data_IF_133964412509
#
_entry.id   IF_133964412509
#
_cell.length_a   1.000
_cell.length_b   1.000
_cell.length_c   1.000
_cell.angle_alpha   90.00
_cell.angle_beta   90.00
_cell.angle_gamma   90.00
#
_symmetry.space_group_name_H-M   'P 1'
#
loop_
_entity.id
_entity.type
_entity.pdbx_description
1 polymer ?
#
# COMPACT_ATOMS: atom_id res chain seq x y z
N UNK A 1 -41.01 28.99 72.71
CA UNK A 1 -40.60 30.52 71.51
C UNK A 1 -40.88 29.65 70.28
N UNK A 2 -41.97 30.70 69.68
CA UNK A 2 -42.28 29.69 68.12
C UNK A 2 -41.87 30.76 67.52
N UNK A 3 -41.62 30.03 65.92
CA UNK A 3 -40.82 30.52 65.31
C UNK A 3 -41.87 30.16 64.00
N UNK A 4 -42.22 31.50 63.20
CA UNK A 4 -43.19 31.25 62.03
C UNK A 4 -43.22 31.14 61.06
N UNK A 5 -44.03 30.17 60.22
CA UNK A 5 -44.25 28.95 59.48
C UNK A 5 -44.83 29.78 58.05
N UNK A 6 -43.29 31.22 57.69
CA UNK A 6 -43.96 32.08 56.39
C UNK A 6 -42.79 32.25 55.86
N UNK A 7 -41.42 31.15 55.92
CA UNK A 7 -39.99 31.60 54.96
C UNK A 7 -40.16 30.22 53.86
N UNK A 8 -41.21 29.19 53.87
CA UNK A 8 -41.14 28.21 53.29
C UNK A 8 -42.00 28.32 51.58
N UNK A 9 -42.58 29.08 51.88
CA UNK A 9 -43.47 29.22 50.30
C UNK A 9 -42.99 29.91 49.12
N UNK A 10 -41.77 30.79 49.27
CA UNK A 10 -41.23 31.67 48.77
C UNK A 10 -40.00 30.83 47.94
N UNK A 11 -39.20 29.99 48.33
CA UNK A 11 -38.11 29.17 47.86
C UNK A 11 -38.54 28.10 46.72
N UNK A 12 -39.87 27.76 47.05
CA UNK A 12 -40.08 26.47 46.09
C UNK A 12 -40.98 27.45 44.91
N UNK A 13 -40.96 29.09 44.47
CA UNK A 13 -41.59 29.12 43.25
C UNK A 13 -39.95 29.65 42.75
N UNK A 14 -38.91 29.87 43.63
CA UNK A 14 -37.35 29.67 42.85
C UNK A 14 -37.08 29.17 41.86
N UNK A 15 -37.02 27.87 42.42
CA UNK A 15 -36.74 26.68 41.91
C UNK A 15 -37.30 25.72 40.59
N UNK A 16 -38.85 26.23 40.49
CA UNK A 16 -39.54 25.72 39.60
C UNK A 16 -39.14 26.49 38.15
N UNK A 17 -38.47 27.77 38.00
CA UNK A 17 -38.74 28.68 36.73
C UNK A 17 -36.97 28.56 35.96
N UNK A 18 -36.22 27.84 37.41
CA UNK A 18 -34.61 27.51 36.53
C UNK A 18 -34.87 25.92 35.81
N UNK A 19 -35.72 25.44 35.45
CA UNK A 19 -35.81 23.71 35.08
C UNK A 19 -36.34 24.36 33.16
N UNK A 20 -36.48 25.22 32.87
CA UNK A 20 -36.85 25.06 31.73
C UNK A 20 -35.92 25.56 30.24
N UNK A 21 -35.09 26.34 30.67
CA UNK A 21 -33.87 26.67 29.89
C UNK A 21 -32.34 25.42 29.97
N UNK A 22 -33.39 24.55 29.64
CA UNK A 22 -32.12 23.36 29.23
C UNK A 22 -31.65 24.43 27.52
N UNK A 23 -30.52 24.72 27.30
CA UNK A 23 -29.91 25.17 26.10
C UNK A 23 -30.24 23.44 25.76
N UNK A 24 -31.17 23.52 24.59
CA UNK A 24 -30.68 22.58 23.48
C UNK A 24 -29.12 22.71 22.95
N UNK A 25 -27.92 21.97 23.52
CA UNK A 25 -26.73 21.72 23.00
C UNK A 25 -27.12 21.27 21.66
N UNK A 26 -27.09 21.38 20.77
CA UNK A 26 -26.83 21.05 19.23
C UNK A 26 -25.67 20.51 19.68
N UNK A 27 -25.31 19.39 19.34
CA UNK A 27 -24.08 18.62 19.51
C UNK A 27 -24.06 18.60 17.83
N UNK A 28 -22.39 19.39 17.90
CA UNK A 28 -22.30 19.67 16.07
C UNK A 28 -22.39 17.59 15.59
N UNK A 29 -23.32 17.48 14.83
CA UNK A 29 -23.28 16.11 13.86
C UNK A 29 -21.81 16.50 13.37
N UNK A 30 -20.74 15.66 13.79
CA UNK A 30 -19.18 15.55 12.65
C UNK A 30 -20.65 14.81 11.65
N UNK A 31 -21.28 15.51 10.52
CA UNK A 31 -22.07 14.78 9.67
C UNK A 31 -20.29 14.31 8.93
N UNK A 32 -20.64 13.15 8.67
CA UNK A 32 -19.25 11.88 7.88
C UNK A 32 -19.35 13.35 6.55
N UNK A 33 -18.24 13.98 5.92
CA UNK A 33 -17.54 14.73 5.15
C UNK A 33 -18.07 13.42 4.03
N UNK A 34 -19.01 14.08 3.18
CA UNK A 34 -19.96 12.93 2.30
C UNK A 34 -18.89 13.18 0.63
N UNK A 35 -18.41 11.67 0.56
CA UNK A 35 -17.72 11.98 -0.84
C UNK A 35 -18.55 12.22 -1.45
N UNK A 36 -17.84 13.02 -2.49
CA UNK A 36 -18.38 13.76 -3.99
C UNK A 36 -17.99 13.09 -4.96
N UNK A 37 -18.59 12.42 -6.41
CA UNK A 37 -18.21 12.60 -7.37
C UNK A 37 -18.42 13.67 -8.26
N UNK A 38 -17.19 14.08 -8.38
CA UNK A 38 -16.81 15.15 -9.04
C UNK A 38 -16.68 15.35 -10.46
N UNK A 39 -17.26 16.06 -11.25
CA UNK A 39 -16.67 16.01 -12.66
C UNK A 39 -16.71 17.54 -12.85
N UNK A 40 -15.48 17.63 -13.79
CA UNK A 40 -15.03 19.19 -14.30
C UNK A 40 -15.43 19.78 -15.55
N UNK A 41 -15.75 21.13 -15.81
CA UNK A 41 -16.30 21.57 -17.35
C UNK A 41 -15.76 20.24 -18.17
N UNK A 42 -14.39 20.10 -17.99
CA UNK A 42 -14.10 19.08 -19.39
C UNK A 42 -13.78 17.71 -19.26
N UNK A 43 -14.34 17.55 -18.08
CA UNK A 43 -14.97 16.04 -18.17
C UNK A 43 -14.05 15.22 -17.48
N UNK A 44 -12.84 15.41 -16.75
CA UNK A 44 -11.68 15.27 -15.72
C UNK A 44 -12.86 14.90 -14.45
N UNK A 45 -12.90 13.53 -14.03
CA UNK A 45 -13.61 13.14 -12.71
C UNK A 45 -12.80 12.85 -11.65
N UNK A 46 -13.38 12.89 -10.20
CA UNK A 46 -12.74 13.16 -9.11
C UNK A 46 -13.73 12.53 -7.93
N UNK A 47 -13.19 11.86 -7.17
CA UNK A 47 -13.31 11.21 -5.88
C UNK A 47 -13.22 12.51 -5.10
N UNK A 48 -14.46 13.59 -4.35
CA UNK A 48 -14.13 14.53 -3.39
C UNK A 48 -14.28 14.45 -2.14
N UNK A 49 -13.86 14.86 -1.63
CA UNK A 49 -14.06 15.26 0.11
C UNK A 49 -13.68 16.77 0.62
N UNK A 50 -14.34 17.68 0.63
CA UNK A 50 -14.30 18.91 1.25
C UNK A 50 -14.31 18.86 2.44
N UNK A 51 -12.94 19.29 3.37
CA UNK A 51 -13.04 19.70 4.65
C UNK A 51 -11.91 21.12 4.32
N UNK A 52 -13.05 21.67 5.19
CA UNK A 52 -11.88 23.03 5.58
C UNK A 52 -11.54 23.42 6.83
N UNK A 53 -10.91 22.30 7.79
CA UNK A 53 -11.19 21.80 9.30
C UNK A 53 -9.57 22.63 9.46
N UNK A 54 -9.03 22.19 8.33
CA UNK A 54 -7.15 22.75 8.17
C UNK A 54 -7.16 23.50 6.67
N UNK A 55 -6.47 24.23 6.19
CA UNK A 55 -6.02 25.31 5.47
C UNK A 55 -5.42 24.09 4.41
N UNK A 56 -5.61 22.85 3.94
CA UNK A 56 -5.11 22.29 3.11
C UNK A 56 -5.55 21.44 1.92
N UNK A 57 -5.21 20.86 1.37
CA UNK A 57 -5.43 20.28 0.04
C UNK A 57 -4.57 19.36 -0.04
N UNK A 58 -4.97 17.88 -0.24
CA UNK A 58 -4.26 16.19 -0.33
C UNK A 58 -4.86 16.07 -1.48
N UNK A 59 -4.21 15.52 -2.51
CA UNK A 59 -4.97 15.18 -4.01
C UNK A 59 -3.38 14.06 -4.25
N UNK A 60 -4.70 12.38 -4.21
CA UNK A 60 -3.90 11.46 -4.72
C UNK A 60 -4.20 11.47 -6.35
N UNK A 61 -3.24 11.22 -7.10
CA UNK A 61 -3.73 10.58 -8.33
C UNK A 61 -3.44 9.47 -8.98
N UNK A 62 -3.63 8.79 -9.83
CA UNK A 62 -2.98 7.14 -10.87
C UNK A 62 -3.27 7.20 -12.36
N UNK A 63 -2.70 6.76 -12.82
CA UNK A 63 -2.72 6.21 -14.22
C UNK A 63 -2.79 4.65 -14.52
N UNK A 64 -3.17 4.03 -15.26
CA UNK A 64 -3.52 2.63 -15.32
C UNK A 64 -1.96 2.56 -16.29
N UNK A 65 -0.96 1.62 -15.81
CA UNK A 65 -0.15 1.21 -16.98
C UNK A 65 1.54 0.77 -16.31
N UNK A 66 1.65 1.41 -15.32
CA UNK A 66 2.82 1.39 -14.49
C UNK A 66 4.27 0.39 -14.83
N UNK A 67 5.13 -0.14 -14.42
CA UNK A 67 5.93 -0.76 -14.04
C UNK A 67 5.09 -2.28 -15.52
N UNK A 68 4.38 -2.54 -15.54
CA UNK A 68 3.95 -3.56 -16.70
C UNK A 68 3.88 -3.27 -18.10
N UNK A 69 4.26 -1.77 -18.42
CA UNK A 69 4.25 -1.03 -19.42
C UNK A 69 5.87 -1.09 -19.85
N UNK A 70 6.78 -0.91 -19.30
CA UNK A 70 8.15 -1.06 -18.71
C UNK A 70 8.77 -2.52 -20.40
N UNK A 71 8.82 -2.15 -21.30
CA UNK A 71 9.82 -3.22 -21.94
C UNK A 71 10.72 -4.22 -21.27
N UNK A 72 10.45 -5.26 -21.94
CA UNK A 72 11.23 -6.42 -20.88
C UNK A 72 12.96 -5.97 -20.16
N UNK A 73 13.70 -5.40 -21.41
CA UNK A 73 15.22 -4.84 -21.73
C UNK A 73 15.46 -3.75 -20.92
N UNK A 74 14.03 -3.35 -20.82
CA UNK A 74 14.46 -1.87 -20.30
C UNK A 74 13.39 -1.45 -19.24
N UNK A 75 13.29 -2.60 -18.04
CA UNK A 75 12.76 -2.52 -16.82
C UNK A 75 13.52 -1.72 -15.88
N UNK A 76 12.53 -0.64 -15.39
CA UNK A 76 12.45 0.28 -14.74
C UNK A 76 12.15 1.65 -15.52
N UNK A 77 12.17 1.64 -16.92
CA UNK A 77 11.54 2.55 -17.26
C UNK A 77 10.93 3.93 -16.87
N UNK A 78 9.34 3.13 -16.28
CA UNK A 78 8.13 3.97 -15.79
C UNK A 78 9.06 4.41 -13.91
N UNK A 79 9.63 3.75 -13.60
CA UNK A 79 10.55 4.25 -12.51
C UNK A 79 11.44 5.35 -12.11
N UNK A 80 12.11 5.39 -13.58
CA UNK A 80 13.38 6.55 -14.08
C UNK A 80 12.42 7.88 -14.36
N UNK A 81 11.16 7.36 -14.83
CA UNK A 81 9.92 8.34 -15.58
C UNK A 81 9.76 9.06 -14.15
N UNK A 82 9.26 8.64 -13.09
CA UNK A 82 8.62 8.95 -12.01
C UNK A 82 9.88 9.32 -11.27
N UNK A 83 11.11 9.32 -11.23
CA UNK A 83 12.18 10.24 -10.71
C UNK A 83 12.47 10.86 -11.11
N UNK A 84 12.06 11.81 -12.24
CA UNK A 84 12.44 12.62 -13.27
C UNK A 84 11.47 14.28 -13.64
N UNK A 85 9.97 13.42 -13.11
CA UNK A 85 9.26 14.69 -13.67
C UNK A 85 8.93 15.79 -13.08
N UNK A 86 10.02 15.67 -11.50
CA UNK A 86 10.21 17.23 -10.73
C UNK A 86 11.38 17.59 -10.81
N UNK A 87 12.34 17.16 -11.85
CA UNK A 87 13.54 17.33 -12.14
C UNK A 87 13.81 18.37 -13.39
N UNK A 88 12.58 19.98 -13.47
CA UNK A 88 12.65 20.31 -14.75
C UNK A 88 11.71 20.36 -15.82
N UNK A 89 10.94 21.45 -15.58
CA UNK A 89 9.77 21.10 -16.62
C UNK A 89 9.19 22.83 -17.21
N UNK A 90 8.88 22.44 -18.06
CA UNK A 90 7.90 23.96 -18.97
C UNK A 90 9.22 24.75 -19.24
N UNK A 91 9.44 25.69 -18.33
CA UNK A 91 10.50 27.09 -18.72
C UNK A 91 10.96 27.01 -17.59
N UNK A 92 10.80 26.19 -16.14
CA UNK A 92 11.87 25.91 -14.91
C UNK A 92 12.92 24.66 -15.09
N UNK A 93 14.43 24.86 -14.85
CA UNK A 93 15.12 24.21 -14.78
C UNK A 93 14.64 23.39 -13.35
N UNK A 94 15.34 21.94 -12.54
CA UNK A 94 15.30 21.10 -11.61
C UNK A 94 15.64 21.62 -10.60
N UNK A 95 16.39 22.99 -10.23
CA UNK A 95 16.73 23.99 -9.43
C UNK A 95 15.86 24.81 -8.93
N UNK A 96 15.14 25.33 -10.10
CA UNK A 96 14.33 26.70 -9.86
C UNK A 96 13.06 25.79 -9.82
N UNK A 97 12.80 24.56 -10.27
CA UNK A 97 11.27 24.13 -9.83
C UNK A 97 11.51 23.48 -9.00
N UNK A 98 12.35 23.10 -7.46
CA UNK A 98 12.65 22.49 -6.20
C UNK A 98 12.43 23.96 -5.43
N UNK A 99 13.00 24.75 -5.80
CA UNK A 99 12.99 25.92 -5.11
C UNK A 99 11.43 27.02 -5.21
N UNK A 100 10.16 26.29 -6.46
CA UNK A 100 9.13 26.86 -6.16
C UNK A 100 8.67 26.16 -5.29
N UNK A 101 9.12 24.81 -5.37
CA UNK A 101 8.46 23.55 -4.16
C UNK A 101 8.14 23.87 -2.52
N UNK A 102 9.55 24.21 -2.47
CA UNK A 102 10.14 24.36 -1.19
C UNK A 102 9.32 25.46 -0.40
N UNK A 103 9.87 27.14 -1.02
CA UNK A 103 9.18 28.09 -0.76
C UNK A 103 7.67 28.20 -0.45
N UNK A 104 7.05 27.28 -1.18
CA UNK A 104 5.43 27.46 -1.01
C UNK A 104 5.36 25.97 -0.13
N UNK A 105 5.65 25.65 0.22
CA UNK A 105 5.92 24.13 1.58
C UNK A 105 4.63 23.13 0.44
N UNK A 106 5.48 22.67 -0.60
CA UNK A 106 4.55 22.16 -1.61
C UNK A 106 5.12 21.03 -1.61
N UNK A 107 4.39 19.86 -1.44
CA UNK A 107 4.84 18.52 -1.55
C UNK A 107 4.44 17.54 -2.79
N UNK A 108 4.78 17.51 -3.89
CA UNK A 108 4.97 16.76 -5.04
C UNK A 108 5.55 15.53 -5.42
N UNK A 109 5.15 14.11 -5.47
CA UNK A 109 5.45 13.09 -5.53
C UNK A 109 4.92 12.38 -6.86
N UNK A 110 6.03 11.10 -7.18
CA UNK A 110 5.39 10.52 -8.14
C UNK A 110 6.35 9.24 -8.30
N UNK A 111 5.40 8.22 -7.97
CA UNK A 111 6.00 6.65 -8.60
C UNK A 111 5.23 5.93 -9.13
N UNK A 112 6.50 4.71 -9.55
CA UNK A 112 5.87 3.82 -10.78
C UNK A 112 5.64 2.13 -9.61
N UNK A 113 4.25 1.53 -9.52
CA UNK A 113 4.23 0.39 -9.00
C UNK A 113 3.81 -0.09 -10.26
N UNK A 114 3.63 -1.82 -10.08
CA UNK A 114 3.26 -2.86 -11.23
C UNK A 114 2.08 -2.06 -12.08
N UNK A 115 1.39 -1.73 -11.56
CA UNK A 115 -0.16 -1.28 -12.58
C UNK A 115 -0.73 0.11 -12.80
N UNK A 116 0.34 0.89 -11.71
CA UNK A 116 -0.07 2.33 -12.08
C UNK A 116 0.96 2.79 -12.14
N UNK A 117 1.21 3.84 -12.78
CA UNK A 117 1.93 5.31 -12.37
C UNK A 117 0.80 6.38 -11.33
N UNK A 118 1.43 6.66 -10.13
CA UNK A 118 0.66 7.22 -9.09
C UNK A 118 1.66 8.63 -8.71
N UNK A 119 0.75 9.32 -8.66
CA UNK A 119 1.45 10.80 -7.98
C UNK A 119 0.68 11.37 -6.74
N UNK A 120 0.94 11.94 -6.09
CA UNK A 120 0.66 12.86 -4.53
C UNK A 120 1.28 14.34 -4.84
N UNK A 121 -0.09 15.20 -4.52
CA UNK A 121 0.06 17.09 -4.37
C UNK A 121 -0.18 17.13 -3.23
N UNK A 122 0.41 17.85 -2.58
CA UNK A 122 -0.36 18.35 -1.12
C UNK A 122 0.33 19.31 -0.70
N UNK A 123 -0.63 20.54 -0.40
CA UNK A 123 -0.43 21.92 -0.31
C UNK A 123 -0.70 22.88 0.77
N UNK A 124 -0.67 24.02 1.05
CA UNK A 124 -1.51 24.99 1.31
C UNK A 124 -2.27 25.72 0.51
N UNK A 125 -3.66 25.66 0.73
CA UNK A 125 -5.03 26.08 0.32
C UNK A 125 -4.49 27.87 -0.78
N UNK A 126 -3.91 28.51 -0.20
CA UNK A 126 -3.47 29.44 -0.96
C UNK A 126 -2.53 29.63 -1.88
N UNK A 127 -1.55 28.64 -2.03
CA UNK A 127 -0.57 27.68 -2.76
C UNK A 127 -1.11 26.79 -3.84
N UNK A 128 -2.40 26.53 -3.72
CA UNK A 128 -2.95 25.73 -4.86
C UNK A 128 -2.73 26.47 -6.39
N UNK A 129 -3.11 27.46 -6.65
CA UNK A 129 -2.74 27.78 -8.44
C UNK A 129 -0.96 27.15 -8.56
N UNK A 130 -0.20 27.63 -7.81
CA UNK A 130 0.99 27.41 -8.09
C UNK A 130 1.02 25.55 -7.82
N UNK A 131 0.87 25.17 -7.14
CA UNK A 131 0.82 23.51 -6.96
C UNK A 131 0.50 22.67 -7.86
N UNK A 132 -1.00 23.62 -8.76
CA UNK A 132 -1.73 23.03 -9.60
C UNK A 132 -0.73 23.21 -11.05
N UNK A 133 -0.20 24.06 -11.18
CA UNK A 133 0.52 24.78 -12.61
C UNK A 133 1.84 24.19 -12.52
N UNK A 134 3.26 24.12 -11.58
CA UNK A 134 3.78 22.97 -11.05
C UNK A 134 3.66 21.35 -11.46
N UNK A 135 2.49 21.29 -11.38
CA UNK A 135 1.74 19.51 -11.73
C UNK A 135 1.55 19.24 -12.82
N UNK A 136 1.21 20.31 -13.59
CA UNK A 136 0.60 20.39 -14.76
C UNK A 136 2.11 20.45 -15.53
N UNK A 137 3.09 21.05 -15.57
CA UNK A 137 4.64 21.13 -16.07
C UNK A 137 5.33 19.79 -15.97
N UNK A 138 5.19 19.17 -15.11
CA UNK A 138 5.84 18.01 -14.72
C UNK A 138 4.93 17.37 -15.72
N UNK A 139 3.79 17.01 -16.01
CA UNK A 139 2.91 15.96 -16.87
C UNK A 139 2.96 16.06 -17.95
N UNK A 140 2.89 17.15 -18.50
CA UNK A 140 2.84 18.03 -20.27
C UNK A 140 4.01 18.19 -20.59
N UNK A 141 5.35 18.91 -20.04
CA UNK A 141 6.19 19.60 -20.48
C UNK A 141 7.52 19.06 -19.78
N UNK A 142 7.72 17.61 -19.32
CA UNK A 142 9.28 17.33 -18.40
C UNK A 142 10.19 17.49 -19.52
N UNK A 143 11.32 17.96 -18.62
CA UNK A 143 12.28 18.16 -20.16
C UNK A 143 13.18 16.74 -20.23
N UNK A 144 13.77 15.55 -19.33
CA UNK A 144 14.82 14.96 -18.88
C UNK A 144 15.77 15.50 -19.53
N UNK A 145 16.68 16.46 -18.79
CA UNK A 145 18.13 17.16 -19.16
C UNK A 145 19.00 16.22 -19.16
N UNK A 146 20.01 16.15 -19.82
CA UNK A 146 20.92 14.70 -19.57
C UNK A 146 21.36 14.67 -18.29
N UNK A 147 21.78 15.53 -18.11
CA UNK A 147 22.33 15.86 -16.99
C UNK A 147 21.88 16.04 -15.81
N UNK A 148 20.28 15.91 -15.60
CA UNK A 148 19.36 15.19 -14.08
C UNK A 148 19.36 13.68 -14.49
N UNK A 149 18.88 13.13 -15.77
CA UNK A 149 18.99 11.78 -16.07
C UNK A 149 19.82 11.26 -15.51
N UNK A 150 21.71 11.69 -16.11
CA UNK A 150 22.87 10.67 -15.48
C UNK A 150 22.60 11.25 -13.79
N UNK A 151 22.46 12.17 -13.68
CA UNK A 151 22.56 12.01 -11.82
C UNK A 151 21.51 11.46 -10.86
N UNK A 152 20.28 11.71 -11.90
CA UNK A 152 19.48 10.20 -10.86
C UNK A 152 19.23 8.77 -11.14
N UNK A 153 20.07 8.39 -12.57
CA UNK A 153 20.25 7.39 -12.94
C UNK A 153 21.82 6.62 -12.41
N UNK A 154 22.21 7.49 -11.92
CA UNK A 154 23.25 7.01 -11.01
C UNK A 154 22.99 6.97 -9.27
N UNK A 155 21.95 7.67 -9.04
CA UNK A 155 21.24 7.30 -7.81
C UNK A 155 20.14 5.81 -7.76
N UNK A 156 19.42 5.66 -8.65
CA UNK A 156 18.66 4.36 -9.09
C UNK A 156 19.87 3.66 -8.81
N UNK A 157 20.79 3.31 -9.55
CA UNK A 157 22.00 2.83 -9.52
C UNK A 157 22.56 2.17 -9.02
N UNK A 158 22.90 3.49 -8.05
CA UNK A 158 23.60 3.05 -6.49
C UNK A 158 22.27 2.35 -5.01
N UNK A 159 21.32 2.39 -5.57
CA UNK A 159 20.34 1.72 -5.14
C UNK A 159 19.92 0.39 -5.47
N UNK A 160 20.25 -0.27 -6.59
CA UNK A 160 19.88 -1.40 -6.91
C UNK A 160 21.26 -1.89 -6.47
N UNK A 161 22.36 -1.46 -6.39
CA UNK A 161 23.89 -1.69 -6.07
C UNK A 161 23.49 -2.28 -4.82
N UNK A 162 22.97 -1.42 -3.93
CA UNK A 162 22.63 -1.91 -3.18
C UNK A 162 21.86 -3.10 -2.33
N UNK A 163 20.69 -2.98 -3.17
CA UNK A 163 19.62 -4.44 -3.64
C UNK A 163 20.65 -5.81 -3.62
N UNK A 164 21.49 -5.64 -4.25
CA UNK A 164 22.32 -7.29 -4.31
C UNK A 164 22.66 -7.86 -3.69
N UNK A 165 23.21 -6.80 -2.74
CA UNK A 165 23.41 -7.58 -1.27
C UNK A 165 22.82 -7.34 0.01
N UNK A 166 21.24 -6.58 -0.41
CA UNK A 166 20.46 -7.07 0.79
C UNK A 166 19.82 -8.13 0.50
N UNK A 167 19.31 -9.12 1.88
CA UNK A 167 18.62 -10.49 1.67
C UNK A 167 17.47 -10.25 1.40
N UNK A 168 17.06 -9.21 2.03
CA UNK A 168 15.02 -9.02 2.21
C UNK A 168 15.12 -8.39 0.48
N UNK A 169 15.48 -7.53 0.04
CA UNK A 169 15.44 -7.33 -1.31
C UNK A 169 15.86 -8.70 -2.45
N UNK A 170 16.50 -9.49 -2.29
CA UNK A 170 16.99 -10.46 -2.73
C UNK A 170 15.89 -11.44 -2.90
N UNK A 171 15.47 -11.95 -1.63
CA UNK A 171 14.34 -12.68 -1.33
C UNK A 171 12.96 -11.88 -2.21
N UNK A 172 12.84 -10.94 -1.38
CA UNK A 172 11.29 -10.53 -2.59
C UNK A 172 11.22 -10.43 -3.93
N UNK A 173 12.46 -10.30 -4.48
CA UNK A 173 12.88 -10.47 -5.98
C UNK A 173 12.65 -11.97 -6.52
N UNK A 174 13.01 -12.62 -5.69
CA UNK A 174 13.19 -14.27 -5.74
C UNK A 174 11.49 -14.68 -5.77
N UNK A 175 11.21 -14.59 -4.67
CA UNK A 175 9.67 -14.57 -4.61
C UNK A 175 8.83 -14.53 -6.26
N UNK A 176 9.24 -13.23 -6.25
CA UNK A 176 7.70 -12.65 -7.33
C UNK A 176 8.26 -13.51 -9.00
N UNK A 177 9.92 -13.90 -8.74
CA UNK A 177 9.96 -14.70 -9.89
C UNK A 177 9.69 -16.03 -9.83
N UNK A 178 10.04 -16.44 -9.14
CA UNK A 178 8.87 -17.79 -8.31
C UNK A 178 7.92 -17.83 -8.80
N UNK A 179 6.61 -16.45 -8.64
CA UNK A 179 5.32 -16.76 -8.87
C UNK A 179 5.03 -16.33 -9.69
N UNK A 180 5.51 -15.68 -10.51
CA UNK A 180 5.22 -15.14 -12.01
C UNK A 180 6.06 -15.32 -13.44
N UNK A 181 7.21 -15.92 -12.82
CA UNK A 181 8.26 -16.14 -14.23
C UNK A 181 8.53 -15.47 -14.87
N UNK A 182 7.91 -15.58 -16.06
CA UNK A 182 8.12 -14.59 -17.44
C UNK A 182 7.03 -13.30 -17.54
N UNK A 183 6.30 -13.51 -16.85
CA UNK A 183 5.11 -12.29 -16.64
C UNK A 183 5.88 -10.94 -16.29
N UNK A 184 5.08 -9.72 -17.06
CA UNK A 184 5.85 -8.50 -16.00
C UNK A 184 5.86 -8.51 -14.75
N UNK A 185 5.16 -9.54 -13.81
CA UNK A 185 4.90 -9.38 -12.16
C UNK A 185 6.08 -9.97 -11.48
N UNK A 186 6.55 -10.58 -12.16
CA UNK A 186 8.28 -11.35 -11.84
C UNK A 186 9.33 -10.54 -12.29
N UNK A 187 9.24 -9.39 -12.69
CA UNK A 187 10.09 -8.33 -12.71
C UNK A 187 10.45 -7.43 -11.95
N UNK A 188 11.36 -7.14 -11.90
CA UNK A 188 11.56 -5.82 -11.37
C UNK A 188 10.98 -4.23 -11.75
N UNK A 189 10.24 -3.76 -10.65
CA UNK A 189 9.50 -2.33 -11.13
C UNK A 189 10.56 -1.58 -11.09
N UNK A 190 11.86 -1.79 -10.56
CA UNK A 190 12.59 -0.55 -10.07
C UNK A 190 13.92 -0.49 -11.15
N UNK A 191 13.95 -1.95 -12.04
CA UNK A 191 14.92 -1.84 -13.15
C UNK A 191 15.96 -3.10 -12.40
N UNK A 192 17.49 -2.98 -13.15
CA UNK A 192 18.26 -3.97 -12.84
C UNK A 192 19.39 -2.97 -13.48
N UNK A 193 20.46 -3.49 -12.75
CA UNK A 193 21.85 -2.77 -13.43
C UNK A 193 22.02 -3.14 -14.59
N UNK A 194 21.41 -3.79 -15.20
CA UNK A 194 21.43 -4.02 -16.84
C UNK A 194 20.26 -3.14 -17.59
N UNK A 195 18.98 -3.59 -17.19
CA UNK A 195 17.83 -2.86 -18.19
C UNK A 195 18.15 -0.99 -17.87
N UNK A 196 18.51 -0.59 -16.29
CA UNK A 196 18.18 0.87 -16.48
C UNK A 196 19.63 1.74 -17.31
N UNK A 197 20.59 1.27 -17.27
CA UNK A 197 21.60 1.64 -18.71
C UNK A 197 21.29 1.91 -20.12
N UNK A 198 20.19 0.86 -20.31
CA UNK A 198 20.19 1.06 -21.82
C UNK A 198 18.18 1.89 -21.80
N UNK A 199 17.80 2.83 -20.40
CA UNK A 199 16.84 3.83 -21.05
C UNK A 199 17.32 4.71 -21.34
N UNK A 200 16.92 5.18 -22.53
CA UNK A 200 16.83 6.81 -22.95
C UNK A 200 15.76 8.26 -22.65
N UNK A 201 16.60 9.27 -23.09
CA UNK A 201 15.35 10.00 -23.07
C UNK A 201 13.83 9.95 -24.13
N UNK A 202 14.29 9.05 -25.43
CA UNK A 202 13.23 8.72 -26.46
C UNK A 202 12.31 7.81 -25.64
N UNK A 203 12.60 6.96 -24.71
CA UNK A 203 11.76 6.00 -23.89
C UNK A 203 10.81 6.84 -23.03
N UNK A 204 11.60 7.44 -22.26
CA UNK A 204 11.09 8.60 -21.35
C UNK A 204 9.95 9.06 -21.48
N UNK A 205 10.26 10.18 -23.12
CA UNK A 205 9.26 10.72 -23.59
C UNK A 205 7.96 9.67 -24.11
N UNK A 206 8.42 8.92 -24.94
CA UNK A 206 7.73 7.51 -25.21
C UNK A 206 6.64 7.16 -24.00
N UNK A 207 7.17 6.91 -22.78
CA UNK A 207 6.00 6.18 -21.92
C UNK A 207 5.35 7.24 -21.41
N UNK A 208 5.51 8.74 -20.88
CA UNK A 208 4.88 9.89 -20.71
C UNK A 208 3.44 9.89 -21.77
N UNK A 209 3.91 9.95 -23.06
CA UNK A 209 3.01 10.24 -24.14
C UNK A 209 2.08 8.79 -23.91
N UNK A 210 2.21 7.31 -23.77
CA UNK A 210 1.59 6.04 -24.07
C UNK A 210 0.61 6.15 -22.79
N UNK A 211 1.19 5.99 -21.63
CA UNK A 211 0.84 6.05 -20.10
C UNK A 211 0.05 7.05 -19.33
N UNK A 212 0.53 8.16 -19.66
CA UNK A 212 0.23 9.49 -18.62
C UNK A 212 -1.35 10.07 -19.82
N UNK A 213 -2.25 9.20 -19.59
CA UNK A 213 -3.82 9.77 -20.14
C UNK A 213 -5.11 9.87 -19.51
N UNK A 214 -6.13 10.26 -20.16
CA UNK A 214 -7.24 10.77 -19.16
C UNK A 214 -8.22 10.00 -18.89
N UNK A 215 -8.40 8.66 -19.86
CA UNK A 215 -9.25 7.75 -19.59
C UNK A 215 -8.62 6.08 -18.71
N UNK A 216 -7.60 6.55 -18.52
CA UNK A 216 -6.91 5.45 -16.92
C UNK A 216 -6.96 6.43 -15.82
N UNK A 217 -6.92 7.48 -16.01
CA UNK A 217 -6.80 8.54 -14.88
C UNK A 217 -8.05 8.52 -14.01
N UNK A 218 -7.40 8.66 -12.41
CA UNK A 218 -8.59 8.41 -11.32
C UNK A 218 -7.77 9.27 -10.05
N UNK A 219 -8.77 10.28 -9.88
CA UNK A 219 -8.30 11.18 -9.19
C UNK A 219 -9.20 11.14 -7.61
N UNK A 220 -8.39 11.64 -6.68
CA UNK A 220 -8.97 11.65 -4.98
C UNK A 220 -8.48 13.01 -4.63
N UNK A 221 -9.61 13.72 -4.20
CA UNK A 221 -8.92 15.26 -3.25
C UNK A 221 -9.74 15.46 -2.13
N UNK A 222 -9.19 15.87 -0.88
CA UNK A 222 -9.18 16.16 0.42
C UNK A 222 -9.17 17.41 0.60
N UNK A 223 -9.97 18.10 1.16
CA UNK A 223 -9.41 19.25 1.51
C UNK A 223 -10.23 20.71 1.47
N UNK A 224 -9.94 21.71 1.69
CA UNK A 224 -9.95 22.90 1.39
C UNK A 224 -10.73 23.77 0.11
N UNK A 225 -10.98 23.27 -0.46
CA UNK A 225 -11.27 23.94 -2.08
C UNK A 225 -12.68 23.78 -2.57
N UNK A 226 -13.39 24.76 -2.93
CA UNK A 226 -14.64 24.55 -3.33
C UNK A 226 -14.61 23.56 -4.42
N UNK A 227 -16.31 22.98 -4.92
CA UNK A 227 -16.04 22.15 -6.15
C UNK A 227 -15.40 22.41 -7.28
N UNK A 228 -16.10 24.00 -7.49
CA UNK A 228 -16.23 25.02 -9.25
C UNK A 228 -14.37 24.81 -9.25
N UNK A 229 -13.80 25.47 -8.17
CA UNK A 229 -12.48 25.88 -7.89
C UNK A 229 -11.70 24.71 -8.37
N UNK A 230 -12.51 23.34 -7.75
CA UNK A 230 -10.93 22.37 -8.29
C UNK A 230 -11.53 21.73 -9.31
N UNK A 231 -12.53 21.76 -9.85
CA UNK A 231 -13.01 21.28 -11.32
C UNK A 231 -12.10 21.81 -12.62
N UNK A 232 -11.64 23.52 -12.55
CA UNK A 232 -11.02 24.47 -13.18
C UNK A 232 -9.91 23.88 -13.00
N UNK A 233 -9.15 23.99 -11.68
CA UNK A 233 -7.58 23.39 -11.20
C UNK A 233 -7.71 21.80 -12.02
N UNK A 234 -8.52 20.80 -12.08
CA UNK A 234 -8.15 19.62 -12.80
C UNK A 234 -8.10 19.47 -14.36
N UNK A 235 -8.95 20.72 -14.75
CA UNK A 235 -9.25 20.71 -15.79
C UNK A 235 -7.50 21.46 -16.74
N UNK A 236 -7.31 22.43 -16.03
CA UNK A 236 -6.30 22.95 -16.40
C UNK A 236 -4.83 21.78 -16.55
N UNK A 237 -5.10 21.31 -15.11
CA UNK A 237 -3.70 19.89 -14.97
C UNK A 237 -4.06 18.96 -15.83
N UNK A 238 -4.83 18.26 -15.85
CA UNK A 238 -4.99 17.36 -17.03
C UNK A 238 -5.45 17.63 -18.26
N UNK A 239 -6.20 18.40 -18.56
CA UNK A 239 -7.11 18.36 -19.43
C UNK A 239 -6.16 18.90 -21.10
N UNK A 240 -4.95 19.00 -20.71
CA UNK A 240 -3.66 18.78 -21.97
C UNK A 240 -3.31 17.23 -22.49
N UNK A 241 -3.59 16.43 -21.19
CA UNK A 241 -3.15 15.13 -21.58
C UNK A 241 -3.93 14.25 -22.68
N UNK A 242 -3.15 13.27 -23.45
CA UNK A 242 -3.87 12.58 -24.54
C UNK A 242 -5.53 11.90 -24.15
N UNK A 243 -5.94 11.60 -24.69
CA UNK A 243 -7.58 11.57 -24.37
C UNK A 243 -7.70 9.69 -24.01
N UNK A 244 -6.38 8.94 -24.71
CA UNK A 244 -6.24 8.19 -24.62
C UNK A 244 -4.99 7.46 -24.37
N UNK A 245 -4.83 6.38 -23.19
CA UNK A 245 -3.74 5.51 -23.15
C UNK A 245 -3.12 4.64 -24.50
N UNK A 246 -1.67 4.73 -24.50
CA UNK A 246 -1.59 3.32 -25.67
C UNK A 246 -0.73 2.01 -25.05
N UNK A 247 -2.01 1.53 -24.06
CA UNK A 247 -0.99 0.72 -23.46
C UNK A 247 -0.56 -0.87 -23.97
N UNK A 248 0.44 -1.37 -23.48
CA UNK A 248 0.45 -3.12 -23.90
C UNK A 248 -0.82 -3.58 -23.02
N UNK A 249 -1.32 -4.56 -23.63
CA UNK A 249 -2.17 -5.36 -23.05
C UNK A 249 -1.56 -6.67 -21.58
N UNK A 250 -1.59 -6.74 -20.71
CA UNK A 250 -0.96 -7.86 -19.59
C UNK A 250 -2.08 -8.79 -19.06
N UNK A 251 -1.86 -10.02 -19.50
CA UNK A 251 -2.46 -11.21 -19.69
C UNK A 251 -2.67 -11.19 -18.06
N UNK A 252 -4.12 -12.00 -17.43
CA UNK A 252 -4.27 -12.37 -16.23
C UNK A 252 -3.57 -13.58 -15.89
N UNK A 253 -2.55 -13.38 -14.86
CA UNK A 253 -2.10 -14.84 -14.41
C UNK A 253 -2.05 -15.45 -13.11
N UNK A 254 -2.08 -16.70 -12.57
CA UNK A 254 -2.33 -17.21 -11.49
C UNK A 254 -0.36 -17.11 -11.54
N UNK A 255 -0.22 -16.91 -9.59
CA UNK A 255 0.87 -17.31 -8.91
C UNK A 255 1.38 -18.77 -8.86
N UNK A 256 2.36 -19.35 -9.24
CA UNK A 256 2.94 -20.84 -9.46
C UNK A 256 2.24 -21.46 -7.83
N UNK A 257 1.74 -22.78 -7.94
CA UNK A 257 1.39 -23.41 -7.53
C UNK A 257 2.73 -24.07 -6.50
N UNK A 258 2.66 -23.85 -5.08
CA UNK A 258 2.88 -24.46 -3.93
C UNK A 258 2.55 -25.61 -4.21
N UNK A 259 3.74 -26.78 -3.20
CA UNK A 259 5.24 -25.93 -2.68
C UNK A 259 6.42 -25.86 -3.77
N UNK A 260 6.36 -24.86 -2.99
CA UNK A 260 7.75 -24.97 -3.86
C UNK A 260 8.88 -23.76 -3.22
N UNK A 261 10.38 -24.43 -3.32
CA UNK A 261 11.43 -23.63 -2.38
C UNK A 261 12.38 -23.55 -2.81
N UNK A 262 13.13 -21.76 -2.93
CA UNK A 262 14.35 -21.31 -3.52
C UNK A 262 15.21 -21.11 -2.48
N UNK A 263 16.82 -21.61 -2.55
CA UNK A 263 17.64 -20.69 -1.75
C UNK A 263 18.38 -19.92 -2.24
N UNK A 264 19.16 -18.92 -1.45
CA UNK A 264 19.90 -18.17 -2.39
C UNK A 264 21.17 -17.69 -1.22
N UNK A 265 22.36 -18.46 -1.45
CA UNK A 265 23.58 -18.46 -0.45
C UNK A 265 24.00 -16.85 -1.02
N UNK A 266 23.85 -16.50 0.52
CA UNK A 266 24.43 -15.35 1.17
C UNK A 266 25.40 -15.08 2.75
N UNK A 267 26.30 -14.60 2.86
CA UNK A 267 26.87 -14.73 3.67
C UNK A 267 26.64 -13.46 4.98
N UNK A 268 25.54 -13.67 5.52
CA UNK A 268 24.57 -12.77 5.94
C UNK A 268 24.74 -13.46 7.49
N UNK A 269 24.59 -12.54 8.65
CA UNK A 269 24.51 -12.88 9.90
C UNK A 269 22.90 -13.25 10.32
N UNK A 270 21.93 -13.19 9.69
CA UNK A 270 20.74 -12.77 10.07
C UNK A 270 19.71 -13.68 8.20
N UNK A 271 19.82 -14.75 8.65
CA UNK A 271 18.74 -15.27 7.59
C UNK A 271 17.33 -14.67 6.99
N UNK A 272 16.94 -14.28 5.51
CA UNK A 272 15.50 -13.69 5.32
C UNK A 272 14.95 -15.00 4.97
N UNK A 273 13.73 -15.11 5.67
CA UNK A 273 12.61 -15.92 4.77
C UNK A 273 11.29 -15.21 4.36
N UNK A 274 11.40 -15.54 3.08
CA UNK A 274 10.25 -14.83 2.44
C UNK A 274 9.32 -16.18 1.96
N UNK A 275 8.12 -16.42 2.60
CA UNK A 275 7.09 -17.31 2.05
C UNK A 275 5.32 -16.88 1.28
N UNK A 276 5.06 -17.47 0.74
CA UNK A 276 3.50 -16.88 0.27
C UNK A 276 2.77 -17.96 -0.85
N UNK A 277 1.91 -17.86 -1.47
CA UNK A 277 1.46 -18.51 -2.42
C UNK A 277 0.12 -17.73 -3.16
N UNK A 278 -0.69 -18.24 -3.92
CA UNK A 278 -1.40 -17.39 -4.81
C UNK A 278 -2.99 -17.37 -3.72
N UNK A 279 -3.37 -15.20 -4.00
CA UNK A 279 -3.88 -15.33 -3.32
C UNK A 279 -5.13 -14.99 -3.37
N UNK A 280 -6.29 -13.65 -3.06
CA UNK A 280 -7.51 -13.61 -3.86
C UNK A 280 -7.41 -12.36 -4.15
N UNK A 281 -8.01 -12.13 -6.14
CA UNK A 281 -8.15 -10.66 -5.97
C UNK A 281 -9.35 -9.83 -5.11
N UNK A 282 -8.83 -8.92 -5.35
CA UNK A 282 -9.87 -8.07 -4.43
C UNK A 282 -11.67 -7.75 -5.31
N UNK A 283 -11.72 -7.96 -5.98
CA UNK A 283 -12.78 -8.06 -7.12
C UNK A 283 -13.61 -9.44 -6.62
N UNK A 284 -12.68 -10.63 -5.84
CA UNK A 284 -13.58 -11.96 -5.55
C UNK A 284 -14.42 -11.84 -4.31
N UNK A 285 -15.64 -12.28 -4.61
CA UNK A 285 -16.85 -12.39 -3.68
C UNK A 285 -16.65 -12.40 -1.99
N UNK A 286 -15.20 -13.98 -2.07
CA UNK A 286 -14.93 -13.96 -0.93
C UNK A 286 -13.76 -13.32 -0.04
N UNK A 287 -13.50 -11.95 -1.25
CA UNK A 287 -11.88 -11.21 -0.62
C UNK A 287 -12.10 -11.01 0.95
N UNK A 288 -13.24 -9.98 1.41
CA UNK A 288 -13.10 -10.19 2.56
C UNK A 288 -13.43 -11.03 4.03
N UNK A 289 -13.80 -12.50 3.83
CA UNK A 289 -13.67 -13.53 4.07
C UNK A 289 -11.81 -13.40 4.34
N UNK A 290 -10.82 -13.74 2.95
CA UNK A 290 -9.43 -13.93 3.10
C UNK A 290 -8.99 -12.95 3.49
N UNK A 291 -9.35 -11.65 3.70
CA UNK A 291 -8.91 -10.28 4.25
C UNK A 291 -8.88 -10.16 6.25
N UNK A 292 -10.11 -11.27 6.85
CA UNK A 292 -10.34 -11.32 7.94
C UNK A 292 -8.88 -12.44 8.58
N UNK A 293 -9.19 -13.46 7.83
CA UNK A 293 -8.59 -14.64 8.29
C UNK A 293 -6.96 -14.19 8.26
N UNK A 294 -6.35 -13.70 7.05
CA UNK A 294 -5.21 -12.92 6.77
C UNK A 294 -4.50 -11.92 8.11
N UNK A 295 -5.44 -10.84 8.31
CA UNK A 295 -5.46 -10.58 9.61
C UNK A 295 -4.92 -11.58 10.87
N UNK A 296 -5.94 -12.62 10.74
CA UNK A 296 -5.88 -13.25 12.30
C UNK A 296 -4.26 -13.88 11.96
N UNK A 297 -4.15 -14.43 10.78
CA UNK A 297 -2.82 -15.45 10.66
C UNK A 297 -1.42 -14.66 11.05
N UNK A 298 -1.19 -13.45 10.53
CA UNK A 298 0.05 -12.39 10.04
C UNK A 298 -0.14 -11.17 9.82
N UNK A 299 -1.53 -10.81 9.00
CA UNK A 299 -1.49 -9.35 9.51
C UNK A 299 -1.71 -8.73 10.29
N UNK A 300 -2.14 -8.88 11.51
CA UNK A 300 -2.82 -8.46 12.91
C UNK A 300 -1.72 -8.30 13.81
N UNK A 301 0.06 -7.83 13.44
CA UNK A 301 1.26 -7.83 13.78
C UNK A 301 0.99 -8.65 15.17
N UNK A 302 1.23 -7.96 16.65
CA UNK A 302 1.34 -8.46 17.75
C UNK A 302 0.46 -9.46 18.11
N UNK A 303 -0.74 -9.64 17.56
CA UNK A 303 -1.89 -10.13 17.81
C UNK A 303 -2.09 -11.78 16.57
N UNK A 304 -1.37 -11.39 15.68
CA UNK A 304 -1.31 -12.61 14.92
C UNK A 304 -1.14 -14.45 15.43
N UNK A 305 -1.46 -15.22 14.73
CA UNK A 305 -0.96 -16.43 15.07
C UNK A 305 0.15 -16.62 14.94
N UNK A 306 1.00 -16.39 14.16
CA UNK A 306 2.26 -16.58 13.36
C UNK A 306 3.40 -15.57 14.45
N UNK A 307 2.90 -14.25 14.60
CA UNK A 307 3.40 -13.76 15.78
C UNK A 307 3.67 -14.50 17.13
N UNK A 308 2.53 -14.80 17.31
CA UNK A 308 2.57 -15.61 18.76
C UNK A 308 3.42 -16.62 18.49
N UNK A 309 3.29 -17.65 17.63
CA UNK A 309 4.21 -19.02 17.54
C UNK A 309 5.20 -19.16 17.10
N UNK A 310 6.17 -17.60 16.52
CA UNK A 310 7.24 -17.53 16.06
C UNK A 310 7.97 -16.74 17.34
N UNK A 311 7.42 -15.95 17.21
CA UNK A 311 7.85 -14.74 18.17
C UNK A 311 8.27 -15.10 19.75
N UNK A 312 6.89 -15.14 20.13
CA UNK A 312 6.55 -14.92 21.68
C UNK A 312 6.80 -16.48 22.06
N UNK A 313 6.38 -17.82 21.94
CA UNK A 313 6.54 -19.18 22.21
C UNK A 313 8.25 -19.38 21.66
N UNK A 314 8.54 -19.08 21.05
CA UNK A 314 9.88 -20.09 20.47
C UNK A 314 10.87 -18.61 20.08
N UNK A 315 11.07 -17.70 20.62
CA UNK A 315 11.92 -16.95 20.07
C UNK A 315 12.83 -16.95 18.95
N UNK A 316 12.07 -17.20 17.95
CA UNK A 316 12.84 -17.70 16.78
C UNK A 316 12.99 -16.48 15.74
N UNK A 317 12.31 -15.57 15.91
CA UNK A 317 12.25 -14.05 15.12
C UNK A 317 11.67 -12.65 15.78
N UNK A 318 12.57 -11.34 15.85
CA UNK A 318 11.80 -10.35 16.40
C UNK A 318 10.58 -9.82 15.57
N UNK A 319 10.50 -10.27 14.18
CA UNK A 319 9.59 -9.98 13.50
C UNK A 319 8.81 -11.03 12.29
N UNK A 320 7.52 -11.39 12.55
CA UNK A 320 7.04 -12.19 11.47
C UNK A 320 5.53 -11.68 10.77
N UNK A 321 5.26 -11.15 9.80
CA UNK A 321 4.06 -10.64 9.03
C UNK A 321 3.68 -11.26 7.72
N UNK A 322 2.43 -11.29 7.69
CA UNK A 322 2.22 -11.76 6.13
C UNK A 322 0.97 -11.00 5.80
N UNK A 323 0.78 -10.49 4.64
CA UNK A 323 -0.11 -9.60 3.90
C UNK A 323 -0.94 -10.12 2.44
N UNK A 324 -1.94 -10.15 2.16
CA UNK A 324 -2.44 -10.36 1.15
C UNK A 324 -1.97 -8.93 -0.11
N UNK A 325 -1.36 -9.45 -1.24
CA UNK A 325 -1.15 -8.57 -2.02
C UNK A 325 -2.18 -9.07 -3.34
N UNK A 326 -2.83 -7.83 -3.75
CA UNK A 326 -3.72 -8.24 -4.78
C UNK A 326 -3.59 -7.06 -6.15
N UNK A 327 -3.49 -7.27 -7.05
CA UNK A 327 -2.79 -6.35 -8.49
C UNK A 327 -4.19 -6.72 -9.33
N UNK A 328 -3.97 -5.88 -10.46
CA UNK A 328 -5.19 -5.54 -11.88
C UNK A 328 -5.18 -7.05 -12.80
N UNK A 329 -4.07 -7.90 -12.34
CA UNK A 329 -3.44 -9.53 -13.15
C UNK A 329 -3.66 -10.79 -12.60
N UNK A 330 -3.47 -10.27 -11.08
CA UNK A 330 -3.14 -11.45 -9.72
C UNK A 330 -3.30 -11.27 -8.35
N UNK A 331 -3.03 -12.06 -8.06
CA UNK A 331 -3.26 -11.75 -6.16
C UNK A 331 -1.89 -13.29 -5.84
N UNK A 332 -1.16 -12.56 -4.73
CA UNK A 332 -0.67 -13.52 -3.80
C UNK A 332 -1.22 -13.36 -2.38
N UNK A 333 -0.38 -14.23 -1.47
CA UNK A 333 -0.10 -13.91 0.14
C UNK A 333 1.34 -13.98 0.31
N UNK A 334 1.73 -12.96 0.85
CA UNK A 334 3.01 -12.89 1.25
C UNK A 334 3.65 -12.25 2.38
N UNK A 335 4.61 -13.23 3.23
CA UNK A 335 5.35 -12.83 4.19
C UNK A 335 6.36 -12.62 4.27
N UNK A 336 7.34 -12.11 5.51
CA UNK A 336 8.47 -12.85 5.64
C UNK A 336 8.76 -12.47 6.98
N UNK A 337 10.09 -12.80 7.01
CA UNK A 337 10.56 -12.82 8.57
C UNK A 337 12.20 -12.67 8.89
N UNK A 338 12.88 -12.14 9.47
CA UNK A 338 14.46 -12.83 9.72
C UNK A 338 14.89 -13.40 11.09
N UNK A 339 15.72 -14.02 10.96
CA UNK A 339 15.88 -15.60 12.27
C UNK A 339 17.48 -15.84 11.89
N UNK A 340 17.81 -15.85 12.94
CA UNK A 340 19.03 -16.13 13.45
C UNK A 340 19.92 -17.41 11.94
N UNK A 341 20.66 -17.60 11.66
CA UNK A 341 21.09 -18.61 10.10
C UNK A 341 21.20 -20.07 10.95
N UNK A 342 21.25 -20.03 11.85
CA UNK A 342 21.35 -21.49 12.61
C UNK A 342 19.96 -21.97 13.21
N UNK A 343 19.22 -20.90 12.81
CA UNK A 343 17.84 -21.32 13.35
C UNK A 343 16.52 -21.19 12.16
N UNK A 344 17.06 -21.26 10.73
CA UNK A 344 16.08 -20.74 9.76
C UNK A 344 15.57 -22.00 9.81
N UNK A 345 15.77 -23.26 9.53
CA UNK A 345 15.01 -24.62 9.56
C UNK A 345 14.27 -24.59 10.25
N UNK A 346 14.04 -24.65 11.83
CA UNK A 346 12.94 -24.38 12.89
C UNK A 346 11.86 -23.24 13.00
N UNK A 347 12.34 -21.98 12.08
CA UNK A 347 11.82 -21.36 11.62
C UNK A 347 10.34 -21.40 10.48
N UNK A 348 11.54 -21.82 9.50
CA UNK A 348 10.61 -22.38 7.98
C UNK A 348 9.05 -22.72 8.66
N UNK A 349 9.49 -24.37 9.56
CA UNK A 349 8.59 -25.34 10.22
C UNK A 349 8.18 -24.85 11.17
N UNK A 350 8.12 -23.81 11.94
CA UNK A 350 7.03 -23.42 12.40
C UNK A 350 6.29 -22.22 12.33
N UNK A 351 6.08 -21.88 11.25
CA UNK A 351 5.48 -20.91 10.03
C UNK A 351 4.97 -21.70 9.51
N UNK A 352 5.41 -23.17 8.42
CA UNK A 352 4.42 -23.76 7.75
C UNK A 352 3.69 -24.57 8.74
N UNK A 353 3.97 -25.28 9.89
CA UNK A 353 3.28 -26.02 10.68
C UNK A 353 1.79 -24.92 10.95
N UNK A 354 1.80 -23.79 11.57
CA UNK A 354 0.67 -22.37 11.89
C UNK A 354 0.10 -22.63 10.79
N UNK A 355 0.60 -22.30 9.26
CA UNK A 355 0.25 -22.00 8.16
C UNK A 355 -0.89 -23.01 7.71
N UNK A 356 -0.73 -24.33 8.11
CA UNK A 356 -0.89 -25.77 7.53
C UNK A 356 -1.98 -25.71 8.95
N UNK A 357 -2.04 -25.80 9.84
CA UNK A 357 -3.04 -25.76 10.85
C UNK A 357 -3.69 -24.57 10.79
N UNK A 358 -4.04 -22.99 10.36
CA UNK A 358 -4.66 -22.26 10.05
C UNK A 358 -5.70 -22.96 8.40
N UNK A 359 -4.96 -23.66 7.66
CA UNK A 359 -5.94 -24.40 6.55
C UNK A 359 -6.85 -25.63 6.93
N UNK A 360 -6.51 -25.79 7.96
CA UNK A 360 -7.00 -27.49 8.41
C UNK A 360 -8.37 -27.03 9.06
N UNK A 361 -8.03 -25.99 10.27
CA UNK A 361 -8.70 -26.20 10.97
C UNK A 361 -9.44 -24.81 11.06
N UNK A 362 -9.07 -23.68 10.49
CA UNK A 362 -9.64 -22.44 10.40
C UNK A 362 -9.18 -21.59 11.82
N UNK A 363 -9.85 -20.37 11.70
CA UNK A 363 -9.87 -19.59 12.64
C UNK A 363 -10.48 -20.11 14.20
N UNK A 364 -11.35 -19.77 15.28
CA UNK A 364 -12.15 -20.01 16.12
C UNK A 364 -12.98 -18.56 15.93
N UNK A 365 -14.22 -18.89 16.58
CA UNK A 365 -14.94 -17.52 17.06
C UNK A 365 -15.00 -16.68 17.30
N UNK A 366 -13.30 -16.96 18.90
CA UNK A 366 -13.22 -15.92 19.67
C UNK A 366 -12.10 -14.93 18.56
N UNK A 367 -11.51 -15.90 17.80
CA UNK A 367 -10.62 -15.19 16.76
C UNK A 367 -11.50 -13.99 15.69
N UNK A 368 -12.56 -14.74 15.23
CA UNK A 368 -12.99 -14.15 13.93
C UNK A 368 -13.75 -12.67 14.69
N UNK A 369 -13.90 -12.89 16.17
CA UNK A 369 -14.83 -11.66 16.48
C UNK A 369 -13.94 -10.84 17.13
N UNK A 370 -12.63 -11.27 17.52
CA UNK A 370 -11.94 -10.18 17.87
C UNK A 370 -11.38 -9.37 16.19
N UNK A 371 -10.83 -10.37 15.45
CA UNK A 371 -10.34 -9.43 14.02
C UNK A 371 -11.53 -8.34 13.42
N UNK A 372 -12.61 -8.80 13.70
CA UNK A 372 -13.37 -8.17 13.19
C UNK A 372 -13.64 -6.73 14.02
N UNK A 373 -13.58 -6.86 15.04
CA UNK A 373 -13.83 -5.82 15.82
C UNK A 373 -12.45 -4.67 15.62
N UNK A 374 -11.53 -4.83 15.96
CA UNK A 374 -10.16 -4.28 15.42
C UNK A 374 -9.94 -3.90 14.01
N UNK A 375 -10.71 -4.80 12.96
CA UNK A 375 -10.72 -4.37 11.71
C UNK A 375 -11.85 -2.89 11.92
N UNK A 376 -12.42 -3.10 12.43
CA UNK A 376 -13.89 -2.11 12.12
C UNK A 376 -12.95 -0.91 12.84
N UNK A 377 -12.88 -1.28 14.14
CA UNK A 377 -12.05 0.35 15.01
C UNK A 377 -10.74 0.88 14.64
N UNK A 378 -10.42 0.37 14.09
CA UNK A 378 -8.81 0.53 13.17
C UNK A 378 -9.02 1.58 11.92
N UNK A 379 -10.02 1.12 11.70
CA UNK A 379 -10.43 1.96 10.29
C UNK A 379 -10.51 3.38 10.18
N UNK A 380 -11.17 4.31 11.58
CA UNK A 380 -10.99 5.54 11.90
C UNK A 380 -9.70 6.07 11.65
N UNK A 381 -9.15 5.52 12.51
CA UNK A 381 -7.30 5.69 12.76
C UNK A 381 -6.88 5.57 11.93
N UNK A 382 -6.81 4.59 10.54
CA UNK A 382 -6.35 4.79 9.36
C UNK A 382 -6.61 5.91 8.01
N UNK A 383 -7.67 6.74 8.89
CA UNK A 383 -8.12 7.89 7.71
C UNK A 383 -8.04 8.77 8.33
N UNK A 384 -7.48 9.74 9.39
CA UNK A 384 -7.22 10.54 10.73
C UNK A 384 -6.51 12.02 10.07
N UNK A 385 -6.25 11.72 8.32
CA UNK A 385 -5.70 13.21 8.03
C UNK A 385 -6.32 13.16 6.13
N UNK A 386 -6.19 14.19 5.61
CA UNK A 386 -6.38 14.55 4.20
C UNK A 386 -5.57 13.62 3.55
N UNK A 387 -4.40 13.40 3.38
CA UNK A 387 -3.82 12.49 2.51
C UNK A 387 -3.81 11.21 3.17
N UNK A 388 -4.07 10.81 4.19
CA UNK A 388 -4.86 9.37 4.25
C UNK A 388 -5.60 9.17 3.49
N UNK A 389 -6.81 9.52 4.07
CA UNK A 389 -8.27 9.66 3.59
C UNK A 389 -7.97 9.63 1.70
N UNK A 390 -7.11 11.41 1.38
CA UNK A 390 -7.47 10.47 -0.50
C UNK A 390 -6.81 9.88 -0.94
N UNK A 391 -5.36 9.38 -0.50
CA UNK A 391 -5.05 7.65 -0.76
C UNK A 391 -5.67 6.38 -0.52
N UNK A 392 -6.78 6.12 0.79
CA UNK A 392 -7.96 5.30 0.23
C UNK A 392 -9.09 5.80 -0.46
N UNK A 393 -9.88 6.77 -0.49
CA UNK A 393 -10.03 7.31 -2.22
C UNK A 393 -10.04 6.70 -3.25
N UNK A 394 -8.71 7.08 -3.57
CA UNK A 394 -7.71 6.84 -4.49
C UNK A 394 -8.02 4.82 -4.62
N UNK A 395 -6.94 4.12 -4.07
CA UNK A 395 -7.28 3.12 -3.84
C UNK A 395 -8.50 2.32 -4.13
N UNK A 396 -9.33 2.89 -3.51
CA UNK A 396 -11.44 2.37 -3.83
C UNK A 396 -11.56 2.61 -5.29
N UNK A 397 -11.10 3.30 -5.76
CA UNK A 397 -11.27 3.58 -7.42
C UNK A 397 -10.11 2.67 -8.12
N UNK A 398 -9.06 2.67 -7.59
CA UNK A 398 -8.07 1.49 -8.67
C UNK A 398 -8.62 -0.26 -8.50
N UNK A 399 -9.40 -0.28 -6.73
CA UNK A 399 -10.08 -1.31 -6.27
C UNK A 399 -11.40 -1.62 -7.00
N UNK A 400 -11.90 -0.66 -7.92
CA UNK A 400 -13.29 -0.53 -8.85
C UNK A 400 -14.52 -0.80 -7.54
N UNK A 401 -14.28 -0.50 -6.99
CA UNK A 401 -14.88 -0.78 -5.02
C UNK A 401 -15.89 1.32 -5.88
N UNK A 402 -17.29 0.57 -5.18
CA UNK A 402 -18.31 1.50 -4.93
C UNK A 402 -18.01 3.24 -4.42
N UNK A 403 -18.60 4.12 -4.26
CA UNK A 403 -18.21 5.52 -3.91
C UNK A 403 -18.40 5.13 -2.25
N UNK A 404 -19.27 4.33 -1.92
CA UNK A 404 -19.98 4.64 -0.91
C UNK A 404 -19.14 3.05 0.35
N UNK A 405 -18.31 2.56 -0.61
CA UNK A 405 -18.09 1.46 0.52
C UNK A 405 -17.31 1.76 1.42
N UNK A 406 -16.37 3.02 2.00
CA UNK A 406 -16.17 3.37 3.49
C UNK A 406 -16.98 3.45 4.67
N UNK A 407 -18.67 3.77 4.40
CA UNK A 407 -19.34 3.65 4.75
C UNK A 407 -19.88 2.38 4.70
N UNK A 408 -19.99 1.23 3.97
CA UNK A 408 -20.33 -0.15 4.05
C UNK A 408 -19.32 -0.96 4.08
N UNK A 409 -18.03 -0.80 4.55
CA UNK A 409 -17.38 -1.91 4.59
C UNK A 409 -17.12 -2.16 6.10
N UNK A 410 -17.85 -1.68 7.46
CA UNK A 410 -17.88 -2.46 8.38
C UNK A 410 -19.22 -3.24 8.40
N UNK A 411 -20.39 -3.20 7.79
CA UNK A 411 -21.26 -4.31 7.31
C UNK A 411 -20.49 -5.24 6.56
N UNK A 412 -19.63 -5.05 6.01
CA UNK A 412 -19.60 -6.28 4.57
C UNK A 412 -18.30 -6.88 5.89
N UNK A 413 -17.54 -6.31 6.74
CA UNK A 413 -17.04 -7.43 7.55
C UNK A 413 -17.70 -8.23 8.83
N UNK A 414 -18.83 -7.55 9.04
CA UNK A 414 -19.89 -8.04 10.35
C UNK A 414 -20.70 -9.57 9.54
N UNK A 415 -20.52 -9.28 8.08
CA UNK A 415 -21.39 -10.33 7.31
C UNK A 415 -20.06 -11.26 7.54
N UNK A 416 -19.11 -11.32 7.45
CA UNK A 416 -18.55 -12.50 7.16
C UNK A 416 -18.22 -13.46 8.27
N UNK A 417 -19.09 -14.95 7.87
CA UNK A 417 -19.07 -15.70 8.81
C UNK A 417 -18.18 -17.36 9.37
N UNK A 418 -18.22 -17.87 10.35
CA UNK A 418 -17.09 -18.79 10.88
C UNK A 418 -16.82 -19.56 9.32
N UNK A 419 -17.71 -20.11 9.01
CA UNK A 419 -17.55 -20.97 7.55
C UNK A 419 -17.22 -20.44 6.66
N UNK A 420 -17.37 -19.14 6.40
CA UNK A 420 -16.87 -18.02 5.08
C UNK A 420 -15.21 -17.96 5.49
N UNK A 421 -14.84 -17.93 6.76
CA UNK A 421 -13.44 -17.41 7.66
C UNK A 421 -13.21 -19.15 7.36
N UNK A 422 -13.14 -20.32 7.21
CA UNK A 422 -12.83 -21.65 7.27
C UNK A 422 -12.42 -21.38 6.08
N UNK A 423 -13.39 -21.71 4.87
CA UNK A 423 -13.11 -21.56 3.36
C UNK A 423 -12.28 -21.36 2.80
N UNK A 424 -12.10 -19.37 3.39
CA UNK A 424 -11.17 -18.99 2.75
C UNK A 424 -9.77 -19.21 3.41
N UNK A 425 -9.55 -19.76 4.42
CA UNK A 425 -8.13 -20.39 4.91
C UNK A 425 -7.55 -21.41 3.80
N UNK A 426 -8.46 -22.22 3.87
CA UNK A 426 -8.60 -23.30 3.21
C UNK A 426 -7.98 -23.26 1.95
N UNK A 427 -8.78 -21.89 1.34
CA UNK A 427 -8.89 -22.06 -0.11
C UNK A 427 -6.93 -20.74 -0.15
N UNK A 428 -6.94 -20.10 0.47
CA UNK A 428 -5.65 -19.45 0.99
C UNK A 428 -3.92 -20.27 0.78
N UNK A 429 -4.43 -21.04 1.97
CA UNK A 429 -3.03 -22.12 2.21
C UNK A 429 -3.18 -23.74 2.32
N UNK A 430 -4.04 -23.72 1.88
CA UNK A 430 -4.10 -25.53 1.75
C UNK A 430 -3.50 -25.98 0.93
N UNK A 431 -2.70 -25.17 -0.12
CA UNK A 431 -1.52 -26.10 -1.14
C UNK A 431 -0.27 -25.82 -0.38
N UNK A 432 -0.24 -25.85 0.84
CA UNK A 432 1.66 -25.32 1.18
C UNK A 432 1.81 -23.63 0.80
N UNK A 433 3.30 -23.75 1.23
CA UNK A 433 3.79 -22.19 0.57
C UNK A 433 5.05 -22.70 -0.47
N UNK A 434 4.90 -21.38 -0.96
CA UNK A 434 6.51 -20.84 -2.15
C UNK A 434 6.96 -20.31 -1.00
N UNK A 435 8.26 -20.61 -0.62
CA UNK A 435 9.65 -20.11 0.60
C UNK A 435 10.95 -19.87 -0.42
N UNK A 436 11.10 -18.98 -0.17
CA UNK A 436 12.19 -18.26 -0.12
C UNK A 436 13.49 -18.17 1.13
N UNK A 437 14.40 -18.78 0.54
CA UNK A 437 15.44 -18.40 1.35
C UNK A 437 16.55 -17.65 1.39
N UNK A 438 17.38 -16.82 2.11
CA UNK A 438 18.04 -15.74 1.51
C UNK A 438 19.25 -15.63 2.88
N UNK A 439 20.40 -16.16 2.99
CA UNK A 439 21.30 -16.03 3.67
C UNK A 439 22.39 -17.27 4.05
N UNK A 440 23.16 -18.06 4.88
CA UNK A 440 24.00 -18.64 4.41
C UNK A 440 23.63 -20.09 4.54
N UNK A 441 24.47 -20.90 3.83
CA UNK A 441 24.13 -22.44 3.30
C UNK A 441 24.32 -22.84 5.22
N UNK A 442 23.03 -23.70 4.87
CA UNK A 442 22.72 -24.75 6.82
C UNK A 442 24.17 -25.47 6.41
N UNK A 443 25.06 -25.72 6.88
CA UNK A 443 26.37 -26.07 7.80
C UNK A 443 25.81 -27.93 7.61
N UNK A 444 26.64 -28.44 6.72
CA UNK A 444 26.32 -30.14 6.82
C UNK A 444 26.09 -30.41 8.01
N UNK A 445 25.39 -31.05 8.85
CA UNK A 445 25.99 -31.53 10.60
C UNK A 445 27.12 -32.20 10.06
N UNK A 446 28.40 -31.16 11.01
CA UNK A 446 29.43 -32.07 11.00
C UNK A 446 29.10 -33.91 11.53
N UNK A 447 29.82 -34.78 10.42
CA UNK A 447 29.70 -36.50 10.80
C UNK A 447 30.27 -35.99 11.91
N UNK A 448 30.07 -36.51 13.39
CA UNK A 448 30.84 -36.88 14.14
C UNK A 448 32.22 -37.52 14.24
N UNK A 449 33.43 -37.46 14.59
CA UNK A 449 34.60 -37.56 14.11
C UNK A 449 34.64 -39.07 14.50
N UNK A 450 34.61 -39.80 13.50
CA UNK A 450 34.95 -41.18 13.36
C UNK A 450 35.87 -41.68 15.09
N UNK A 451 35.50 -42.22 16.05
CA UNK A 451 36.33 -42.08 17.06
C UNK A 451 37.73 -43.11 16.64
N UNK A 452 38.81 -42.68 17.05
CA UNK A 452 39.86 -43.08 16.78
C UNK A 452 40.17 -44.33 17.16
N UNK A 453 40.43 -45.74 16.63
CA UNK A 453 40.56 -46.80 17.35
C UNK A 453 41.87 -46.77 18.43
N UNK A 454 41.08 -47.57 19.61
CA UNK A 454 42.31 -47.40 20.88
C UNK A 454 43.69 -48.16 20.18
N UNK A 455 44.34 -47.20 20.82
CA UNK A 455 45.81 -47.67 21.06
C UNK A 455 46.18 -49.48 20.88
N UNK A 456 46.46 -50.23 20.45
CA UNK A 456 46.91 -51.69 21.11
C UNK A 456 47.79 -51.14 21.96
N UNK A 457 48.17 -51.66 22.98
CA UNK A 457 49.52 -52.24 23.94
C UNK A 457 49.88 -53.45 23.39
#
# INVERSE_FOLDING_TARGET
>A
VTYPRTCARRIAFVLAACLTMAPLASTPSHAAAKIQHLVSPGGIEAWFVQDATVPLIAMEYAFGGGATQDPADKAGLGNMVANLLDEGSGDLDSKTFHERLDRRAIELSFNSTRDYFRGSLRMLKENKDEAFDLLRMSLTSPHFDSADVERVGAQVMSGLRRDTSNPTSLASRKFLEVAFGDHPYGRQANGTLESVPRIDVADMKDYVRRVLARDTLRIAVVGDVDPATLGKLLDQTFGGLPAKASLTPVADVEAAKPPQRAFIALDVPQTVVTFGGPGIKRNDPNFMAGYVVNHILGGGGLSSRLYHEVREKRGLAYSVHESLLWMDHSAVFVGNTGTRADRAGETVDAITREVRRMAEDGPTQQELDEAKSYLKGSQMLALDTSSKLASALLQYQLDKLPIDYIEKRNAIVDAVTLDDAKKAAQRLWGQGLLTVIVGRAPQAAAQPAAAAPPAAN
#
